data_IF_303958792229
#
_entry.id   IF_303958792229
#
_cell.length_a   1.000
_cell.length_b   1.000
_cell.length_c   1.000
_cell.angle_alpha   90.00
_cell.angle_beta   90.00
_cell.angle_gamma   90.00
#
_symmetry.space_group_name_H-M   'P 1'
#
loop_
_entity.id
_entity.type
_entity.pdbx_description
1 polymer ?
#
# COMPACT_ATOMS: atom_id res chain seq x y z
N UNK A 1 24.87 45.06 -15.92
CA UNK A 1 23.69 45.09 -14.83
C UNK A 1 22.62 43.95 -15.04
N UNK A 2 22.63 43.15 -14.44
CA UNK A 2 21.86 42.39 -14.70
C UNK A 2 20.84 41.75 -13.90
N UNK A 3 19.55 42.19 -14.49
CA UNK A 3 18.09 41.98 -13.96
C UNK A 3 17.57 40.48 -13.51
N UNK A 4 17.25 40.79 -12.52
CA UNK A 4 16.97 39.16 -12.39
C UNK A 4 15.14 39.13 -12.61
N UNK A 5 15.26 38.30 -13.58
CA UNK A 5 14.06 38.30 -13.95
C UNK A 5 13.13 37.98 -12.93
N UNK A 6 11.70 38.41 -12.34
CA UNK A 6 11.14 37.80 -11.35
C UNK A 6 10.42 36.52 -11.08
N UNK A 7 10.92 35.58 -10.63
CA UNK A 7 10.55 34.30 -10.09
C UNK A 7 9.29 34.51 -9.83
N UNK A 8 8.42 33.28 -10.67
CA UNK A 8 6.86 32.96 -10.58
C UNK A 8 6.49 32.44 -9.09
N UNK A 9 5.94 32.65 -8.63
CA UNK A 9 5.67 31.67 -6.73
C UNK A 9 5.71 30.37 -7.58
N UNK A 10 6.43 29.76 -6.75
CA UNK A 10 6.48 28.13 -6.91
C UNK A 10 4.98 27.50 -6.52
N UNK A 11 4.41 27.12 -7.32
CA UNK A 11 3.15 26.65 -7.28
C UNK A 11 3.14 24.85 -6.57
N UNK A 12 2.98 24.47 -5.42
CA UNK A 12 3.13 23.48 -5.01
C UNK A 12 2.69 22.46 -5.85
N UNK A 13 2.92 20.49 -6.09
CA UNK A 13 2.53 19.95 -6.92
C UNK A 13 1.22 19.68 -6.65
N UNK A 14 -0.21 19.55 -7.45
CA UNK A 14 -1.16 18.95 -6.89
C UNK A 14 -1.16 17.52 -6.51
N UNK A 15 -0.35 16.95 -6.90
CA UNK A 15 0.00 15.54 -6.98
C UNK A 15 0.02 14.81 -5.48
N UNK A 16 1.17 15.47 -4.74
CA UNK A 16 1.05 15.47 -3.34
C UNK A 16 0.16 15.30 -2.63
N UNK A 17 -1.25 16.12 -2.62
CA UNK A 17 -2.41 15.98 -1.96
C UNK A 17 -3.58 14.91 -2.07
N UNK A 18 -3.04 14.42 -3.71
CA UNK A 18 -3.72 12.99 -3.94
C UNK A 18 -2.98 11.80 -3.87
N UNK A 19 -1.84 11.84 -3.48
CA UNK A 19 -1.34 10.85 -3.01
C UNK A 19 -1.54 11.08 -1.02
N UNK A 20 -1.97 11.45 -0.31
CA UNK A 20 -2.39 11.52 0.68
C UNK A 20 -3.62 11.65 0.90
N UNK A 21 -4.05 11.83 0.25
CA UNK A 21 -6.40 10.92 0.25
C UNK A 21 -5.83 9.79 0.01
N UNK A 22 -5.19 9.46 -0.99
CA UNK A 22 -5.45 7.98 -1.52
C UNK A 22 -4.97 6.97 -0.15
N UNK A 23 -3.43 7.76 0.22
CA UNK A 23 -3.05 6.78 1.42
C UNK A 23 -4.25 7.05 2.81
N UNK A 24 -4.77 8.08 2.92
CA UNK A 24 -5.59 8.66 3.74
C UNK A 24 -6.81 7.47 3.66
N UNK A 25 -7.51 7.47 2.47
CA UNK A 25 -8.42 6.36 1.83
C UNK A 25 -8.20 5.03 2.27
N UNK A 26 -6.74 4.22 1.99
CA UNK A 26 -6.35 3.28 2.05
C UNK A 26 -6.24 2.92 3.43
N UNK A 27 -5.74 3.72 4.61
CA UNK A 27 -5.93 3.83 6.08
C UNK A 27 -7.29 3.86 6.25
N UNK A 28 -7.82 3.99 5.78
CA UNK A 28 -9.46 3.82 6.39
C UNK A 28 -10.50 2.53 6.16
N UNK A 29 -10.23 2.33 4.91
CA UNK A 29 -10.43 0.96 4.02
C UNK A 29 -9.49 -0.20 5.26
N UNK A 30 -8.46 -0.44 5.52
CA UNK A 30 -7.71 -1.23 6.14
C UNK A 30 -8.26 -1.06 7.81
N UNK A 31 -8.66 -0.31 8.37
CA UNK A 31 -9.54 0.06 9.52
C UNK A 31 -10.73 -0.35 9.97
N UNK A 32 -11.57 0.14 8.54
CA UNK A 32 -12.87 -0.44 8.41
C UNK A 32 -12.95 -2.41 8.62
N UNK A 33 -11.86 -2.61 7.19
CA UNK A 33 -11.47 -4.27 7.23
C UNK A 33 -11.43 -5.24 8.92
N UNK A 34 -9.98 -4.18 9.26
CA UNK A 34 -10.01 -4.72 10.87
C UNK A 34 -10.77 -4.84 11.67
N UNK A 35 -11.90 -3.78 11.51
CA UNK A 35 -12.69 -4.22 12.75
C UNK A 35 -13.96 -4.97 12.63
N UNK A 36 -13.69 -5.42 11.38
CA UNK A 36 -14.78 -6.41 10.73
C UNK A 36 -14.24 -7.58 10.91
N UNK A 37 -12.72 -7.86 10.77
CA UNK A 37 -12.15 -8.84 11.58
C UNK A 37 -12.15 -9.06 12.80
N UNK A 38 -12.04 -8.01 13.86
CA UNK A 38 -12.42 -8.04 15.14
C UNK A 38 -14.05 -8.02 15.54
N UNK A 39 -15.12 -7.71 14.60
CA UNK A 39 -16.20 -8.64 15.54
C UNK A 39 -16.02 -10.15 14.87
N UNK A 40 -15.77 -10.42 13.73
CA UNK A 40 -15.89 -11.80 13.37
C UNK A 40 -15.14 -12.57 14.01
N UNK A 41 -14.11 -12.57 15.07
CA UNK A 41 -13.41 -13.07 15.96
C UNK A 41 -14.16 -12.94 17.32
N UNK A 42 -14.93 -11.90 17.28
CA UNK A 42 -16.18 -12.18 18.51
C UNK A 42 -17.03 -12.88 18.51
N UNK A 43 -17.57 -12.95 17.30
CA UNK A 43 -18.52 -13.89 17.16
C UNK A 43 -18.38 -15.59 18.29
N UNK A 44 -19.09 -16.12 18.51
CA UNK A 44 -19.09 -17.29 19.59
C UNK A 44 -18.79 -17.99 18.08
N UNK A 45 -18.05 -19.16 18.69
CA UNK A 45 -17.82 -20.73 17.61
C UNK A 45 -19.74 -20.80 17.39
N UNK A 46 -20.05 -21.12 16.02
CA UNK A 46 -20.96 -21.66 15.78
C UNK A 46 -21.55 -22.74 16.67
N UNK A 47 -22.72 -22.64 17.52
CA UNK A 47 -22.66 -23.80 17.96
C UNK A 47 -23.64 -25.03 17.71
N UNK A 48 -23.63 -24.82 16.62
CA UNK A 48 -23.95 -26.07 15.56
C UNK A 48 -23.15 -27.06 15.12
N UNK A 49 -21.47 -26.42 15.29
CA UNK A 49 -20.60 -27.37 14.89
C UNK A 49 -20.70 -29.01 16.18
N UNK A 50 -20.94 -29.65 15.14
CA UNK A 50 -21.18 -31.17 16.28
C UNK A 50 -19.64 -31.09 16.87
N UNK A 51 -19.51 -32.26 18.10
CA UNK A 51 -18.76 -31.66 19.14
C UNK A 51 -17.58 -32.79 18.23
N UNK A 52 -16.30 -32.65 18.24
CA UNK A 52 -15.13 -33.14 17.60
C UNK A 52 -15.32 -34.90 18.36
N UNK A 53 -15.46 -34.56 18.80
CA UNK A 53 -15.62 -36.32 19.41
C UNK A 53 -16.10 -37.19 18.61
N UNK A 54 -17.33 -37.04 18.23
CA UNK A 54 -18.02 -37.81 17.44
C UNK A 54 -17.52 -38.42 16.30
N UNK A 55 -17.24 -40.18 16.43
CA UNK A 55 -16.14 -40.72 15.70
C UNK A 55 -17.32 -40.51 14.21
N UNK A 56 -16.70 -39.90 13.05
CA UNK A 56 -16.88 -39.77 12.05
C UNK A 56 -17.22 -41.54 11.31
N UNK A 57 -18.55 -41.32 11.63
CA UNK A 57 -19.14 -42.59 10.50
C UNK A 57 -18.93 -42.05 9.13
N UNK A 58 -18.23 -42.82 8.53
CA UNK A 58 -18.01 -42.83 7.00
C UNK A 58 -19.43 -42.96 6.74
N UNK A 59 -19.84 -41.52 6.45
CA UNK A 59 -21.02 -41.29 5.12
C UNK A 59 -20.47 -40.44 4.42
N UNK A 60 -19.77 -41.43 3.43
CA UNK A 60 -19.79 -41.06 2.02
C UNK A 60 -20.69 -40.53 1.66
N UNK A 61 -21.10 -39.52 1.64
CA UNK A 61 -22.02 -38.88 0.48
C UNK A 61 -21.20 -38.83 -0.59
N UNK A 62 -21.36 -39.58 -1.84
CA UNK A 62 -21.06 -39.14 -3.09
C UNK A 62 -21.75 -37.84 -3.79
N UNK A 63 -20.92 -37.04 -3.52
CA UNK A 63 -21.21 -35.40 -4.41
C UNK A 63 -20.12 -35.69 -5.30
N UNK A 64 -20.63 -35.60 -6.31
CA UNK A 64 -20.66 -35.36 -7.41
C UNK A 64 -19.47 -34.12 -8.11
N UNK A 65 -18.33 -34.83 -7.98
CA UNK A 65 -17.10 -33.30 -7.97
C UNK A 65 -17.62 -32.62 -9.40
N UNK A 66 -17.93 -31.41 -9.35
CA UNK A 66 -17.91 -29.78 -9.59
C UNK A 66 -16.28 -30.03 -9.37
N UNK A 67 -15.75 -29.41 -10.89
CA UNK A 67 -14.54 -28.93 -11.19
C UNK A 67 -13.99 -27.67 -10.14
N UNK A 68 -14.86 -27.32 -9.53
CA UNK A 68 -14.68 -26.01 -9.09
C UNK A 68 -15.85 -26.35 -7.60
N UNK A 69 -15.42 -27.39 -6.58
CA UNK A 69 -16.15 -26.64 -5.08
C UNK A 69 -14.95 -25.85 -4.35
N UNK A 70 -14.60 -25.04 -4.71
CA UNK A 70 -13.78 -24.04 -4.20
C UNK A 70 -14.05 -23.69 -2.19
N UNK A 71 -15.67 -24.36 -1.83
CA UNK A 71 -16.14 -24.47 -0.59
C UNK A 71 -15.58 -25.33 -0.06
N UNK A 72 -14.61 -26.07 -0.33
CA UNK A 72 -14.37 -27.32 0.81
C UNK A 72 -13.12 -26.99 1.32
N UNK A 73 -11.93 -26.27 0.51
CA UNK A 73 -11.22 -25.60 1.34
C UNK A 73 -11.66 -24.27 2.16
N UNK A 74 -12.52 -23.98 1.91
CA UNK A 74 -12.72 -22.24 3.02
C UNK A 74 -14.00 -23.30 3.91
N UNK A 75 -14.42 -24.04 4.11
CA UNK A 75 -15.38 -24.69 4.70
C UNK A 75 -14.99 -24.98 6.27
N UNK A 76 -13.68 -25.84 5.61
CA UNK A 76 -13.26 -26.44 7.01
C UNK A 76 -12.12 -25.14 7.98
N UNK A 77 -11.94 -23.85 7.60
CA UNK A 77 -11.55 -23.30 8.40
C UNK A 77 -12.12 -22.26 9.36
N UNK A 78 -12.04 -22.52 10.86
CA UNK A 78 -12.86 -21.49 11.92
C UNK A 78 -12.80 -20.57 11.21
N UNK A 79 -13.63 -19.79 11.55
CA UNK A 79 -14.20 -18.20 11.10
C UNK A 79 -13.12 -17.14 12.02
N UNK A 80 -12.53 -17.63 13.37
CA UNK A 80 -12.46 -17.43 14.31
C UNK A 80 -10.98 -17.29 13.73
N UNK A 81 -10.55 -18.55 13.11
CA UNK A 81 -8.37 -18.35 12.70
C UNK A 81 -8.61 -17.28 11.53
N UNK A 82 -9.85 -17.53 10.77
CA UNK A 82 -9.74 -16.74 9.11
C UNK A 82 -9.92 -15.47 9.87
N UNK A 83 -10.44 -14.86 11.10
CA UNK A 83 -10.48 -13.13 11.23
C UNK A 83 -8.99 -13.33 11.69
N UNK A 84 -8.24 -13.87 12.81
CA UNK A 84 -6.98 -13.41 13.14
C UNK A 84 -6.05 -13.08 11.75
N UNK A 85 -5.90 -14.32 10.93
CA UNK A 85 -5.62 -13.88 9.84
C UNK A 85 -5.31 -12.71 9.49
N UNK A 86 -6.82 -12.56 8.81
CA UNK A 86 -7.05 -11.18 8.17
C UNK A 86 -6.76 -10.09 9.43
N UNK A 87 -6.95 -10.49 10.51
CA UNK A 87 -6.39 -8.94 11.57
C UNK A 87 -5.41 -8.69 11.45
N UNK A 88 -4.46 -9.58 11.30
CA UNK A 88 -2.77 -9.47 11.46
C UNK A 88 -2.62 -8.77 10.10
N UNK A 89 -3.34 -9.23 9.11
CA UNK A 89 -2.43 -9.29 7.68
C UNK A 89 -2.72 -6.96 7.70
N UNK A 90 -4.24 -6.98 8.02
CA UNK A 90 -4.80 -5.72 8.37
C UNK A 90 -3.72 -4.53 8.75
N UNK A 91 -3.13 -4.76 10.09
CA UNK A 91 -2.44 -4.52 11.31
C UNK A 91 -0.94 -4.16 10.33
N UNK A 92 -0.42 -5.30 9.63
CA UNK A 92 0.74 -4.93 8.47
C UNK A 92 0.56 -3.82 7.48
N UNK A 93 -0.51 -4.33 7.03
CA UNK A 93 -0.68 -3.32 5.94
C UNK A 93 -1.13 -1.56 6.34
N UNK A 94 -1.73 -1.31 8.01
CA UNK A 94 -1.72 -0.39 8.34
C UNK A 94 -0.69 0.45 8.41
N UNK A 95 0.08 -0.78 9.08
CA UNK A 95 1.55 0.11 9.11
C UNK A 95 2.26 0.50 8.13
N UNK A 96 2.33 -0.19 7.23
CA UNK A 96 3.17 0.27 5.91
C UNK A 96 2.76 1.37 5.46
N UNK A 97 1.14 1.54 5.11
CA UNK A 97 0.80 2.83 4.67
C UNK A 97 0.79 3.86 5.43
N UNK A 98 0.69 3.81 7.13
CA UNK A 98 1.14 4.67 8.12
C UNK A 98 2.10 5.43 8.20
N UNK A 99 3.66 3.79 7.74
CA UNK A 99 4.96 4.78 7.66
C UNK A 99 5.30 5.70 7.10
N UNK A 100 4.35 5.77 5.33
CA UNK A 100 4.66 6.79 4.38
C UNK A 100 4.72 8.51 5.12
N UNK A 101 3.60 8.29 5.99
CA UNK A 101 3.78 9.76 6.65
C UNK A 101 4.87 10.16 7.13
N UNK A 102 5.69 9.60 7.64
CA UNK A 102 6.68 9.68 8.67
C UNK A 102 7.72 9.75 7.93
N UNK A 103 8.29 9.29 6.93
CA UNK A 103 9.48 9.10 6.14
C UNK A 103 9.83 10.50 5.63
N UNK A 104 11.01 10.85 5.86
CA UNK A 104 11.22 12.79 5.83
C UNK A 104 11.52 12.62 3.96
N UNK A 105 11.05 13.06 3.57
CA UNK A 105 11.27 13.51 2.05
C UNK A 105 12.84 13.22 1.45
N UNK A 106 13.45 11.69 1.48
CA UNK A 106 14.29 11.58 0.85
C UNK A 106 14.29 10.43 -0.60
N UNK A 107 14.95 10.42 -1.12
CA UNK A 107 15.41 9.50 -2.54
C UNK A 107 14.24 8.27 -2.09
N UNK A 108 14.76 7.78 -1.21
CA UNK A 108 13.47 6.42 -0.98
C UNK A 108 12.10 6.37 -0.70
N UNK A 109 11.52 7.56 -0.48
CA UNK A 109 10.29 7.89 -0.59
C UNK A 109 9.36 7.68 -1.43
N UNK A 110 9.92 8.16 -2.74
CA UNK A 110 9.59 7.83 -3.94
C UNK A 110 9.19 6.36 -4.46
N UNK A 111 10.59 5.43 -4.25
CA UNK A 111 10.35 4.13 -4.45
C UNK A 111 9.43 3.77 -3.47
N UNK A 112 9.30 3.58 -1.99
CA UNK A 112 8.66 3.56 -1.12
C UNK A 112 7.23 3.65 -1.89
N UNK A 113 6.88 4.63 -1.90
CA UNK A 113 5.63 5.60 -2.37
C UNK A 113 5.20 4.15 -3.56
N UNK A 114 5.94 4.20 -4.45
CA UNK A 114 5.67 2.95 -5.96
C UNK A 114 5.06 1.63 -5.41
N UNK A 115 5.90 1.21 -4.15
CA UNK A 115 5.60 -0.08 -3.93
C UNK A 115 4.59 -0.31 -3.06
N UNK A 116 3.84 0.74 -2.47
CA UNK A 116 2.69 0.89 -1.58
C UNK A 116 1.81 1.26 -2.86
N UNK A 117 1.72 1.56 -3.64
CA UNK A 117 0.52 1.78 -4.80
C UNK A 117 0.87 0.27 -5.52
N UNK A 118 1.73 -0.16 -5.79
CA UNK A 118 1.81 -1.80 -6.51
C UNK A 118 1.09 -2.48 -5.45
N UNK A 119 1.13 -2.62 -4.10
CA UNK A 119 0.52 -3.06 -3.18
C UNK A 119 -1.43 -3.11 -3.24
N UNK A 120 -1.63 -1.35 -3.71
CA UNK A 120 -3.20 -1.12 -3.88
C UNK A 120 -3.82 -1.63 -5.47
N UNK A 121 -2.22 -2.06 -6.71
CA UNK A 121 -2.75 -2.46 -7.85
C UNK A 121 -3.30 -4.48 -7.73
N UNK A 122 -3.24 -4.75 -6.46
CA UNK A 122 -3.28 -6.63 -6.24
C UNK A 122 -4.93 -6.55 -6.00
N UNK A 123 -5.49 -5.09 -5.52
CA UNK A 123 -7.05 -5.03 -5.33
C UNK A 123 -7.69 -4.05 -7.24
N UNK A 124 -8.85 -4.96 -7.84
CA UNK A 124 -8.85 -5.03 -8.81
C UNK A 124 -9.76 -3.60 -8.89
N UNK A 125 -10.41 -3.29 -7.47
CA UNK A 125 -11.48 -2.92 -7.30
C UNK A 125 -11.04 -0.98 -7.39
N UNK A 126 -9.56 -1.08 -7.04
CA UNK A 126 -8.82 0.26 -6.62
C UNK A 126 -8.05 0.67 -8.06
N UNK A 127 -8.25 -0.31 -8.92
CA UNK A 127 -7.38 0.22 -10.21
C UNK A 127 -7.82 1.67 -11.27
N UNK A 128 -9.20 2.13 -11.30
CA UNK A 128 -9.84 3.49 -11.58
C UNK A 128 -9.32 4.19 -10.72
N UNK A 129 -8.78 4.67 -9.70
CA UNK A 129 -8.22 5.44 -8.70
C UNK A 129 -6.52 5.37 -9.09
N UNK A 130 -6.08 3.99 -9.26
CA UNK A 130 -4.84 3.93 -9.33
C UNK A 130 -3.80 3.97 -10.45
N UNK A 131 -4.84 3.97 -11.56
CA UNK A 131 -3.96 3.97 -13.11
C UNK A 131 -3.90 5.43 -13.31
N UNK A 132 -4.47 6.36 -13.05
CA UNK A 132 -4.44 7.98 -12.81
C UNK A 132 -3.00 8.43 -12.11
N UNK A 133 -3.24 7.92 -10.98
CA UNK A 133 -1.96 7.81 -9.84
C UNK A 133 -0.62 7.73 -10.55
N UNK A 134 -0.67 6.39 -11.10
CA UNK A 134 0.47 5.89 -11.34
C UNK A 134 1.07 6.04 -12.53
N UNK A 135 -0.27 7.38 -13.53
CA UNK A 135 0.37 7.38 -15.04
C UNK A 135 1.17 9.07 -14.72
N UNK A 136 0.30 9.58 -13.46
CA UNK A 136 0.86 10.46 -13.21
C UNK A 136 2.28 10.67 -12.62
N UNK A 137 2.49 9.80 -11.43
CA UNK A 137 3.96 9.09 -11.25
C UNK A 137 5.19 8.76 -11.97
N UNK A 138 4.49 8.51 -12.97
CA UNK A 138 5.80 7.97 -14.17
C UNK A 138 6.40 8.81 -14.90
N UNK A 139 5.94 10.39 -15.29
CA UNK A 139 6.02 11.52 -15.72
C UNK A 139 6.88 11.70 -15.17
N UNK A 140 8.35 11.40 -16.54
CA UNK A 140 9.78 12.46 -16.09
C UNK A 140 10.10 13.71 -15.29
N UNK A 141 8.75 14.54 -15.28
CA UNK A 141 8.30 15.84 -14.87
C UNK A 141 8.33 15.80 -13.34
N UNK A 142 7.97 14.31 -12.81
CA UNK A 142 7.71 14.08 -11.42
C UNK A 142 9.16 13.34 -10.73
N UNK A 143 9.71 13.42 -11.78
CA UNK A 143 11.31 12.39 -11.27
C UNK A 143 12.41 13.72 -11.19
N UNK A 144 11.96 14.53 -11.23
CA UNK A 144 12.95 16.08 -11.53
C UNK A 144 13.16 16.68 -9.92
N UNK A 145 12.56 16.11 -9.05
CA UNK A 145 12.76 16.22 -7.93
C UNK A 145 14.27 15.60 -7.62
N UNK A 146 14.91 15.24 -8.38
CA UNK A 146 15.93 14.32 -8.60
C UNK A 146 17.16 14.85 -9.97
N UNK A 147 16.79 16.07 -9.90
CA UNK A 147 17.96 17.09 -10.46
C UNK A 147 19.12 17.05 -9.22
N UNK A 148 19.72 16.09 -8.79
CA UNK A 148 21.21 15.77 -8.47
C UNK A 148 21.99 15.58 -10.00
N UNK A 149 22.14 16.75 -10.48
CA UNK A 149 23.43 16.24 -11.19
C UNK A 149 24.28 15.34 -11.12
N UNK A 150 24.72 14.41 -11.46
CA UNK A 150 26.12 13.53 -11.12
C UNK A 150 26.81 14.07 -10.84
N UNK A 151 27.12 15.82 -11.81
CA UNK A 151 28.05 16.72 -11.39
C UNK A 151 28.37 17.12 -10.44
N UNK A 152 26.56 17.88 -9.28
CA UNK A 152 26.83 18.34 -8.08
C UNK A 152 27.14 17.32 -7.14
N UNK A 153 26.91 15.61 -7.14
CA UNK A 153 27.71 15.32 -6.37
C UNK A 153 28.85 14.97 -6.42
N UNK A 154 29.66 14.53 -7.91
CA UNK A 154 31.03 14.90 -8.33
C UNK A 154 31.57 16.05 -7.72
N UNK A 155 30.91 17.11 -7.72
CA UNK A 155 31.83 18.64 -7.20
C UNK A 155 31.70 18.45 -6.00
N UNK A 156 30.58 18.20 -5.00
CA UNK A 156 30.35 18.55 -3.52
C UNK A 156 31.48 17.28 -3.01
N UNK A 157 32.24 15.67 -3.76
CA UNK A 157 32.57 14.79 -3.11
C UNK A 157 34.25 15.10 -3.25
N UNK A 158 34.51 16.18 -4.55
CA UNK A 158 35.90 16.44 -4.91
C UNK A 158 36.15 17.96 -4.19
N UNK A 159 34.75 18.80 -4.46
CA UNK A 159 35.72 20.36 -3.83
C UNK A 159 34.79 20.74 -2.98
N UNK A 160 34.56 20.23 -2.01
CA UNK A 160 34.03 20.55 -0.66
C UNK A 160 32.34 21.12 -1.05
N UNK A 161 31.93 21.65 0.27
CA UNK A 161 30.78 22.50 0.54
C UNK A 161 30.72 24.05 -0.13
N UNK A 162 32.07 24.29 0.16
CA UNK A 162 32.36 25.85 -0.33
C UNK A 162 32.27 26.29 -1.68
N UNK A 163 32.58 25.40 -2.62
CA UNK A 163 33.13 25.89 -3.88
C UNK A 163 31.63 25.51 -4.63
N UNK A 164 31.15 26.57 -5.27
CA UNK A 164 29.87 26.59 -6.36
C UNK A 164 30.61 26.14 -7.53
N UNK A 165 29.45 25.79 -7.90
CA UNK A 165 29.94 25.10 -9.41
C UNK A 165 29.96 26.42 -10.37
N UNK A 166 30.83 26.13 -11.51
CA UNK A 166 30.59 27.46 -12.38
C UNK A 166 29.40 27.33 -13.29
N UNK A 167 29.00 28.71 -13.62
CA UNK A 167 27.39 28.82 -13.67
C UNK A 167 27.33 28.88 -14.87
N UNK A 168 27.35 27.90 -16.17
CA UNK A 168 26.96 27.71 -17.53
C UNK A 168 25.86 28.67 -17.58
#
# INVERSE_FOLDING_TARGET
MNQSSPQSPQRKPTVVNFFYAYITFMNLLFLIMFAYALFAISLPPDADQPPQDVPVATTQTTTQSTMFDNDEFLQGADPQFVGQILAIFNIIMLTLFTTSYFIKPNRFRWVYNLILLAFGFLNICLWPIVIPILYFWLQPQCRLYHKFSPLDVYHRQHFGPDVEPPKH
#
